data_IF_847686134088
#
_entry.id   IF_847686134088
#
_cell.length_a   1.000
_cell.length_b   1.000
_cell.length_c   1.000
_cell.angle_alpha   90.00
_cell.angle_beta   90.00
_cell.angle_gamma   90.00
#
_symmetry.space_group_name_H-M   'P 1'
#
loop_
_entity.id
_entity.type
_entity.pdbx_description
1 polymer ?
#
# COMPACT_ATOMS: atom_id res chain seq x y z
N UNK A 1 -8.73 2.07 -13.57
CA UNK A 1 -8.51 0.58 -13.05
C UNK A 1 -8.61 0.89 -11.49
N UNK A 2 -9.65 0.06 -10.57
CA UNK A 2 -9.37 -0.16 -9.14
C UNK A 2 -7.95 -0.87 -8.49
N UNK A 3 -6.86 0.01 -7.57
CA UNK A 3 -5.91 -0.51 -7.66
C UNK A 3 -5.80 -0.65 -6.22
N UNK A 4 -5.61 -1.96 -5.45
CA UNK A 4 -5.62 -2.21 -3.77
C UNK A 4 -4.07 -2.24 -3.55
N UNK A 5 -3.81 -1.22 -2.14
CA UNK A 5 -2.94 -1.91 -1.42
C UNK A 5 -3.07 -3.19 -0.34
N UNK A 6 -2.97 -4.12 -1.25
CA UNK A 6 -4.21 -5.20 -0.55
C UNK A 6 -3.12 -5.77 1.10
N UNK A 7 -1.91 -5.53 1.06
CA UNK A 7 -1.63 -6.00 2.24
C UNK A 7 -2.18 -5.08 3.33
N UNK A 8 -1.53 -4.19 3.13
CA UNK A 8 -2.62 -2.99 4.37
C UNK A 8 -3.86 -2.96 4.35
N UNK A 9 -4.43 -2.46 3.15
CA UNK A 9 -6.00 -2.29 3.04
C UNK A 9 -6.55 -3.78 4.41
N UNK A 10 -6.17 -5.09 4.06
CA UNK A 10 -6.58 -6.39 4.23
C UNK A 10 -6.53 -6.58 5.97
N UNK A 11 -5.15 -5.79 6.27
CA UNK A 11 -4.70 -6.06 7.46
C UNK A 11 -5.38 -5.16 8.54
N UNK A 12 -5.63 -4.11 7.84
CA UNK A 12 -6.19 -3.06 8.64
C UNK A 12 -8.07 -3.37 8.45
N UNK A 13 -8.31 -3.87 7.39
CA UNK A 13 -9.76 -4.10 7.78
C UNK A 13 -10.25 -5.35 9.14
N UNK A 14 -9.03 -6.35 8.98
CA UNK A 14 -8.89 -7.44 9.91
C UNK A 14 -8.95 -6.95 11.20
N UNK A 15 -8.08 -5.92 11.49
CA UNK A 15 -7.32 -5.58 12.84
C UNK A 15 -9.11 -4.56 13.23
N UNK A 16 -9.56 -4.36 12.16
CA UNK A 16 -11.22 -3.52 12.85
C UNK A 16 -12.14 -4.86 13.48
N UNK A 17 -12.10 -5.74 12.60
CA UNK A 17 -12.68 -6.89 12.84
C UNK A 17 -12.55 -7.35 14.10
N UNK A 18 -11.08 -7.62 14.50
CA UNK A 18 -11.04 -8.26 15.52
C UNK A 18 -11.42 -7.95 16.82
N UNK A 19 -11.23 -6.50 16.75
CA UNK A 19 -11.51 -5.43 17.89
C UNK A 19 -13.13 -5.62 18.43
N UNK A 20 -14.09 -5.84 17.11
CA UNK A 20 -15.50 -6.08 17.27
C UNK A 20 -15.92 -7.65 17.51
N UNK A 21 -14.95 -8.85 17.68
CA UNK A 21 -15.03 -10.30 17.71
C UNK A 21 -14.60 -10.43 18.91
N UNK A 22 -14.07 -10.29 19.99
CA UNK A 22 -13.21 -10.54 21.15
C UNK A 22 -11.65 -11.36 20.58
N UNK A 23 -11.17 -11.00 19.56
CA UNK A 23 -10.21 -11.81 19.06
C UNK A 23 -9.72 -13.22 18.70
N UNK A 24 -11.18 -14.11 18.68
CA UNK A 24 -10.87 -15.22 18.03
C UNK A 24 -11.22 -15.42 16.69
N UNK A 25 -9.58 -15.43 16.13
CA UNK A 25 -9.39 -15.50 14.29
C UNK A 25 -8.88 -17.23 13.59
N UNK A 26 -9.70 -17.27 13.07
CA UNK A 26 -8.87 -18.84 12.47
C UNK A 26 -9.05 -18.47 10.78
N UNK A 27 -8.17 -19.11 9.80
CA UNK A 27 -8.33 -19.17 8.31
C UNK A 27 -9.28 -18.92 7.97
N UNK A 28 -10.84 -19.60 7.73
CA UNK A 28 -11.93 -19.59 7.03
C UNK A 28 -12.40 -18.27 7.45
N UNK A 29 -12.27 -17.98 8.95
CA UNK A 29 -13.15 -16.65 8.85
C UNK A 29 -12.17 -15.04 8.08
N UNK A 30 -10.59 -15.40 8.05
CA UNK A 30 -9.78 -14.76 7.12
C UNK A 30 -10.64 -14.43 5.92
N UNK A 31 -10.50 -15.91 5.12
CA UNK A 31 -10.72 -15.98 3.61
C UNK A 31 -11.60 -15.43 3.60
N UNK A 32 -12.52 -15.64 3.92
CA UNK A 32 -14.40 -15.22 3.81
C UNK A 32 -14.23 -13.65 3.70
N UNK A 33 -13.52 -12.97 5.19
CA UNK A 33 -13.42 -11.22 5.22
C UNK A 33 -12.66 -10.72 3.85
N UNK A 34 -11.57 -11.81 3.77
CA UNK A 34 -10.68 -11.08 2.84
C UNK A 34 -11.75 -10.60 1.15
N UNK A 35 -12.18 -12.19 0.79
CA UNK A 35 -12.94 -12.09 -0.57
C UNK A 35 -13.84 -11.07 -1.01
N UNK A 36 -15.14 -11.29 0.66
CA UNK A 36 -15.70 -10.23 0.64
C UNK A 36 -15.56 -8.92 0.51
N UNK A 37 -14.53 -9.14 1.21
CA UNK A 37 -13.72 -6.75 1.11
C UNK A 37 -13.82 -6.68 -0.65
N UNK A 38 -13.14 -7.86 -1.42
CA UNK A 38 -12.74 -7.53 -2.91
C UNK A 38 -13.57 -7.48 -3.41
N UNK A 39 -15.17 -8.72 -3.20
CA UNK A 39 -16.38 -8.30 -3.68
C UNK A 39 -17.02 -6.79 -3.63
N UNK A 40 -16.96 -6.60 -2.34
CA UNK A 40 -17.57 -4.84 -2.17
C UNK A 40 -16.72 -4.14 -2.89
N UNK A 41 -15.62 -3.96 -3.07
CA UNK A 41 -14.95 -3.32 -3.57
C UNK A 41 -15.23 -3.44 -5.41
N UNK A 42 -15.31 -4.07 -5.92
CA UNK A 42 -15.71 -4.40 -7.02
C UNK A 42 -16.84 -4.06 -7.36
N UNK A 43 -17.89 -4.46 -6.79
CA UNK A 43 -19.39 -4.21 -6.69
C UNK A 43 -19.30 -2.47 -7.18
N UNK A 44 -18.75 -1.86 -5.90
CA UNK A 44 -19.07 -0.37 -5.53
C UNK A 44 -18.49 0.53 -6.42
N UNK A 45 -16.99 0.38 -6.73
CA UNK A 45 -16.78 0.72 -7.87
C UNK A 45 -15.72 0.02 -9.60
N UNK A 46 -16.36 -0.99 -9.58
CA UNK A 46 -16.17 -1.46 -11.40
C UNK A 46 -16.93 -0.77 -12.62
N UNK A 47 -17.92 -0.57 -12.15
CA UNK A 47 -18.48 0.75 -13.45
C UNK A 47 -17.91 1.81 -13.71
N UNK A 48 -17.63 2.18 -13.26
CA UNK A 48 -16.35 3.80 -13.12
C UNK A 48 -15.38 3.53 -13.69
N UNK A 49 -14.54 2.43 -12.89
CA UNK A 49 -12.60 2.25 -12.37
C UNK A 49 -12.86 1.09 -13.42
N UNK A 50 -13.15 -0.25 -13.71
CA UNK A 50 -13.30 -0.87 -14.68
C UNK A 50 -12.58 -1.42 -13.68
N UNK A 51 -11.01 -2.65 -14.06
CA UNK A 51 -10.82 -4.04 -13.58
C UNK A 51 -10.05 -3.67 -12.17
N UNK A 52 -9.85 -4.43 -11.34
CA UNK A 52 -9.18 -4.80 -10.26
C UNK A 52 -7.57 -5.07 -9.96
N UNK A 53 -7.11 -4.47 -9.66
CA UNK A 53 -5.84 -4.73 -9.34
C UNK A 53 -5.49 -4.93 -8.08
N UNK A 54 -4.57 -6.21 -7.55
CA UNK A 54 -4.30 -6.09 -6.13
C UNK A 54 -2.99 -5.73 -6.03
N UNK A 55 -2.24 -5.15 -5.57
CA UNK A 55 -0.29 -4.67 -5.49
C UNK A 55 -0.55 -5.20 -4.06
N UNK A 56 0.56 -6.21 -3.88
CA UNK A 56 1.36 -6.88 -2.99
C UNK A 56 2.47 -6.62 -2.71
N UNK A 57 2.85 -6.36 -1.37
CA UNK A 57 4.02 -6.33 -0.87
C UNK A 57 4.93 -7.19 -0.92
N UNK A 58 5.97 -7.17 -1.90
CA UNK A 58 7.30 -8.37 -1.69
C UNK A 58 8.07 -8.19 -0.30
N UNK A 59 8.96 -9.20 -0.15
CA UNK A 59 9.62 -9.45 0.93
C UNK A 59 11.07 -8.20 0.61
N UNK A 60 11.75 -8.05 1.61
CA UNK A 60 13.17 -6.94 1.53
C UNK A 60 12.88 -5.62 0.33
N UNK A 61 12.04 -4.89 0.42
CA UNK A 61 12.05 -3.98 -0.40
C UNK A 61 13.12 -2.75 -0.19
N UNK A 62 13.67 -2.27 -1.90
CA UNK A 62 14.46 -1.66 -2.31
C UNK A 62 15.22 -0.82 -1.28
N UNK A 63 13.82 0.09 -0.48
CA UNK A 63 14.44 1.16 0.03
C UNK A 63 15.18 0.81 1.54
N UNK A 64 15.35 -0.87 1.89
CA UNK A 64 16.15 -1.31 2.89
C UNK A 64 17.51 -1.58 2.29
N UNK A 65 17.46 -1.18 1.25
CA UNK A 65 19.15 -1.48 0.64
C UNK A 65 19.56 0.08 0.64
N UNK A 66 18.63 0.76 0.27
CA UNK A 66 18.87 1.96 0.25
C UNK A 66 19.44 2.70 1.54
N UNK A 67 18.95 2.37 2.46
CA UNK A 67 18.29 2.59 4.17
C UNK A 67 18.02 1.71 4.97
N UNK A 68 18.87 1.31 5.55
CA UNK A 68 18.79 0.34 6.50
C UNK A 68 18.18 0.00 7.27
N UNK A 69 17.73 1.73 8.18
CA UNK A 69 16.92 1.48 8.97
C UNK A 69 15.36 1.72 8.66
N UNK A 70 14.99 1.83 7.75
CA UNK A 70 14.11 1.90 6.99
C UNK A 70 12.86 0.15 7.46
N UNK A 71 11.57 0.53 7.71
CA UNK A 71 10.99 -0.02 8.62
C UNK A 71 11.49 -1.17 9.48
N UNK A 72 12.70 -0.77 9.95
CA UNK A 72 13.45 -1.45 11.09
C UNK A 72 12.64 -1.77 12.80
N UNK A 73 11.80 -1.10 12.88
CA UNK A 73 10.99 -1.13 14.15
C UNK A 73 9.64 -1.45 14.08
N UNK A 74 8.80 -2.24 12.27
CA UNK A 74 7.89 -2.77 12.33
C UNK A 74 8.15 -4.10 13.06
N UNK A 75 9.31 -4.88 12.93
CA UNK A 75 9.32 -6.41 13.66
C UNK A 75 8.87 -5.85 15.11
N UNK A 76 9.46 -5.08 15.80
CA UNK A 76 10.02 -5.04 16.66
C UNK A 76 8.76 -4.45 17.40
N UNK A 77 7.38 -4.25 16.74
CA UNK A 77 6.33 -3.64 17.70
C UNK A 77 5.58 -4.70 16.74
N UNK A 78 5.32 -5.68 16.34
CA UNK A 78 4.78 -7.08 15.72
C UNK A 78 5.26 -7.71 17.00
N UNK A 79 6.20 -7.99 17.13
CA UNK A 79 7.13 -9.08 18.69
C UNK A 79 6.33 -8.65 19.74
N UNK A 80 5.59 -7.34 19.77
CA UNK A 80 5.16 -6.90 21.09
C UNK A 80 3.73 -7.14 21.02
N UNK A 81 2.69 -7.13 20.29
CA UNK A 81 1.43 -7.54 19.94
C UNK A 81 1.11 -8.99 20.26
N UNK A 82 0.27 -9.25 21.06
CA UNK A 82 -0.86 -10.47 21.58
C UNK A 82 -1.19 -11.57 20.88
N UNK A 83 -1.56 -10.56 18.92
CA UNK A 83 -1.84 -11.55 18.09
C UNK A 83 -0.85 -12.37 17.46
N UNK A 84 -1.72 -13.46 16.89
CA UNK A 84 -0.86 -14.82 15.85
C UNK A 84 -0.73 -14.15 14.80
N UNK A 85 0.36 -13.09 14.20
CA UNK A 85 0.98 -12.37 13.38
C UNK A 85 1.46 -13.78 12.13
N UNK A 86 1.67 -14.72 12.41
CA UNK A 86 1.98 -16.14 11.65
C UNK A 86 1.37 -16.35 11.11
N UNK A 87 -0.25 -16.75 11.62
CA UNK A 87 -1.15 -17.02 11.47
C UNK A 87 -1.74 -16.12 10.13
N UNK A 88 -1.91 -14.81 10.54
CA UNK A 88 -2.63 -13.70 10.08
C UNK A 88 -1.63 -13.31 8.58
N UNK A 89 -0.37 -13.55 8.19
CA UNK A 89 0.51 -13.49 7.20
C UNK A 89 0.28 -14.68 6.03
N UNK A 90 0.33 -16.28 6.92
CA UNK A 90 0.39 -17.33 6.67
C UNK A 90 -0.95 -17.55 5.20
N UNK A 91 -2.61 -16.89 6.50
CA UNK A 91 -3.74 -16.77 5.49
C UNK A 91 -3.71 -15.79 4.17
N UNK A 92 -2.99 -14.41 4.66
CA UNK A 92 -2.82 -13.55 3.50
C UNK A 92 -2.18 -14.34 2.43
N UNK A 93 -0.93 -15.02 2.50
CA UNK A 93 -0.21 -15.28 1.42
C UNK A 93 -0.91 -16.78 0.94
N UNK A 94 -1.43 -16.98 1.62
CA UNK A 94 -2.62 -18.23 1.27
C UNK A 94 -3.33 -18.08 0.03
N UNK A 95 -4.43 -17.16 1.02
CA UNK A 95 -5.47 -16.30 -0.29
C UNK A 95 -4.96 -15.52 -1.05
N UNK A 96 -4.21 -14.57 -1.11
CA UNK A 96 -3.55 -14.30 -2.19
C UNK A 96 -3.08 -15.42 -3.15
N UNK A 97 -3.05 -16.09 -2.99
CA UNK A 97 -2.29 -17.33 -4.23
C UNK A 97 -3.59 -18.18 -4.46
N UNK A 98 -4.58 -18.53 -4.01
CA UNK A 98 -5.97 -18.76 -4.16
C UNK A 98 -6.44 -17.85 -5.12
N UNK A 99 -6.36 -16.43 -5.02
CA UNK A 99 -6.75 -15.36 -5.60
C UNK A 99 -6.46 -15.30 -6.62
N UNK A 100 -4.74 -15.60 -6.86
CA UNK A 100 -4.58 -15.91 -8.73
C UNK A 100 -4.67 -16.61 -9.27
N UNK A 101 -4.68 -18.01 -8.86
CA UNK A 101 -5.21 -19.21 -9.38
C UNK A 101 -6.87 -19.10 -9.70
N UNK A 102 -7.56 -18.77 -9.21
CA UNK A 102 -9.27 -19.03 -9.32
C UNK A 102 -10.16 -17.56 -9.49
N UNK A 103 -9.72 -16.52 -9.33
CA UNK A 103 -10.55 -15.40 -9.49
C UNK A 103 -10.26 -14.33 -10.51
N UNK A 104 -10.70 -13.56 -11.37
CA UNK A 104 -10.81 -12.84 -12.28
C UNK A 104 -9.99 -10.87 -11.52
N UNK A 105 -9.22 -11.53 -10.92
CA UNK A 105 -8.31 -10.58 -10.36
C UNK A 105 -6.76 -10.20 -10.79
N UNK A 106 -6.55 -9.36 -10.72
CA UNK A 106 -4.96 -9.10 -11.13
C UNK A 106 -4.30 -9.32 -10.31
N UNK A 107 -3.54 -9.86 -9.56
CA UNK A 107 -2.50 -9.94 -8.82
C UNK A 107 -0.94 -9.32 -9.06
N UNK A 108 -0.88 -8.31 -9.08
CA UNK A 108 0.47 -8.03 -8.49
C UNK A 108 1.90 -8.33 -7.87
N UNK A 109 2.61 -8.58 -7.68
CA UNK A 109 3.99 -9.28 -7.22
C UNK A 109 5.09 -8.93 -7.81
N UNK A 110 6.08 -7.94 -7.14
CA UNK A 110 7.15 -7.62 -7.69
C UNK A 110 8.11 -7.89 -6.66
N UNK A 111 9.04 -8.53 -6.94
CA UNK A 111 10.30 -9.15 -5.95
C UNK A 111 11.52 -7.51 -5.44
N UNK A 112 11.19 -7.01 -4.20
CA UNK A 112 11.81 -5.82 -3.71
C UNK A 112 10.85 -4.80 -4.40
N UNK A 113 9.81 -4.82 -4.37
CA UNK A 113 8.76 -3.78 -4.22
C UNK A 113 7.89 -4.11 -3.24
N UNK A 114 7.36 -2.63 -2.64
CA UNK A 114 6.14 -2.96 -1.88
C UNK A 114 4.89 -2.53 -2.91
N UNK A 115 4.10 -3.07 -1.95
CA UNK A 115 2.28 -2.34 -2.86
C UNK A 115 2.40 -1.24 -3.29
N UNK A 116 2.81 0.30 -2.31
CA UNK A 116 2.78 1.55 -2.83
C UNK A 116 3.60 1.82 -4.52
N UNK A 117 4.75 0.89 -4.25
CA UNK A 117 5.58 0.98 -5.56
C UNK A 117 4.89 0.65 -6.82
N UNK A 118 3.98 -0.31 -6.71
CA UNK A 118 3.38 -0.88 -7.95
C UNK A 118 2.13 0.01 -8.17
N UNK A 119 1.48 0.52 -7.09
CA UNK A 119 0.46 1.62 -7.37
C UNK A 119 0.60 3.06 -7.80
N UNK A 120 1.87 3.19 -7.39
CA UNK A 120 2.82 4.75 -8.08
C UNK A 120 2.90 4.37 -9.34
N UNK A 121 3.52 3.07 -9.81
CA UNK A 121 4.68 3.27 -10.73
C UNK A 121 3.25 2.59 -11.79
N UNK A 122 1.58 2.21 -11.53
CA UNK A 122 0.71 2.48 -13.00
C UNK A 122 0.22 3.56 -13.05
N UNK A 123 -0.14 4.19 -11.45
CA UNK A 123 -0.68 5.40 -11.86
C UNK A 123 -0.04 6.20 -12.57
N UNK A 124 1.24 6.25 -12.54
CA UNK A 124 2.03 7.15 -13.42
C UNK A 124 2.46 6.86 -14.43
N UNK A 125 2.07 5.31 -15.10
CA UNK A 125 2.10 5.47 -16.28
C UNK A 125 0.97 4.90 -17.06
N UNK A 126 -0.27 5.99 -16.30
CA UNK A 126 -1.44 5.29 -17.19
C UNK A 126 -2.15 6.59 -17.48
N UNK A 127 -3.37 6.54 -18.56
CA UNK A 127 -4.07 7.93 -18.26
C UNK A 127 -5.50 7.59 -18.13
N UNK A 128 -5.95 6.22 -17.67
CA UNK A 128 -7.31 6.17 -17.35
C UNK A 128 -7.97 6.48 -15.82
N UNK A 129 -9.12 6.78 -15.76
CA UNK A 129 -9.68 6.58 -14.37
C UNK A 129 -9.50 5.71 -13.63
N UNK A 130 -8.84 6.13 -12.43
CA UNK A 130 -7.93 4.94 -11.29
C UNK A 130 -8.29 5.29 -9.79
N UNK A 131 -8.90 4.90 -9.51
CA UNK A 131 -9.36 4.71 -8.16
C UNK A 131 -8.13 3.56 -7.09
N UNK A 132 -7.31 4.40 -6.17
CA UNK A 132 -6.66 3.81 -4.91
C UNK A 132 -7.49 3.50 -4.17
N UNK A 133 -7.48 2.38 -3.87
CA UNK A 133 -8.19 1.94 -2.58
C UNK A 133 -6.48 1.27 -1.09
N UNK A 134 -6.90 2.59 -0.96
CA UNK A 134 -5.74 2.49 0.23
C UNK A 134 -5.89 3.46 1.35
N UNK A 135 -6.02 3.25 2.81
CA UNK A 135 -5.39 4.28 4.07
C UNK A 135 -4.33 5.16 4.11
N UNK A 136 -3.07 4.58 3.21
CA UNK A 136 -2.06 5.36 3.24
C UNK A 136 -2.09 6.72 2.48
N UNK A 137 -1.41 7.45 3.52
CA UNK A 137 -1.49 9.19 3.48
C UNK A 137 -0.30 9.43 1.68
N UNK A 138 0.46 8.54 1.91
CA UNK A 138 1.19 8.79 0.76
C UNK A 138 1.09 9.07 -0.55
N UNK A 139 -0.14 8.05 -0.74
CA UNK A 139 -0.74 8.13 -2.38
C UNK A 139 -1.33 9.66 -2.87
N UNK A 140 -1.21 10.65 -1.39
CA UNK A 140 -1.71 11.66 -2.21
C UNK A 140 -0.92 12.28 -2.95
N UNK A 141 0.14 12.19 -3.18
CA UNK A 141 1.18 12.92 -4.02
C UNK A 141 1.09 12.59 -5.02
N UNK A 142 0.24 11.09 -5.35
CA UNK A 142 -0.44 11.08 -7.12
C UNK A 142 -1.74 11.87 -7.14
N UNK A 143 -2.15 12.32 -6.19
CA UNK A 143 -3.73 13.23 -6.61
C UNK A 143 -3.15 14.53 -7.32
N UNK A 144 -1.98 15.14 -7.80
CA UNK A 144 -1.44 15.79 -8.95
C UNK A 144 -2.23 14.99 -10.33
N UNK A 145 -2.37 13.96 -10.35
CA UNK A 145 -2.92 13.33 -11.40
C UNK A 145 -4.80 13.87 -11.36
N UNK A 146 -5.18 14.14 -12.43
CA UNK A 146 -6.86 14.33 -12.87
C UNK A 146 -7.70 13.17 -12.40
N UNK A 147 -7.21 12.01 -12.96
CA UNK A 147 -7.77 11.00 -13.25
C UNK A 147 -7.31 9.96 -12.30
N UNK A 148 -6.87 10.16 -11.17
CA UNK A 148 -6.62 9.33 -9.66
C UNK A 148 -7.63 9.70 -8.08
N UNK A 149 -8.74 8.59 -8.20
CA UNK A 149 -8.94 9.26 -6.73
C UNK A 149 -8.57 8.16 -5.57
N UNK A 150 -8.70 8.55 -4.43
CA UNK A 150 -8.30 7.43 -3.50
C UNK A 150 -9.49 7.08 -2.93
N UNK A 151 -9.90 6.05 -2.20
CA UNK A 151 -10.96 5.83 -1.04
C UNK A 151 -10.03 5.14 0.16
N UNK A 152 -10.39 5.63 1.33
CA UNK A 152 -9.51 5.25 2.34
C UNK A 152 -10.62 4.34 3.48
N UNK A 153 -10.74 2.68 3.77
CA UNK A 153 -11.08 2.80 3.70
C UNK A 153 -11.59 2.38 5.57
N UNK A 154 -10.31 2.55 6.09
CA UNK A 154 -10.29 3.12 7.62
C UNK A 154 -10.94 4.52 8.00
N UNK A 155 -11.18 4.97 7.13
CA UNK A 155 -11.72 6.68 7.23
C UNK A 155 -13.43 6.85 6.19
N UNK A 156 -13.74 5.17 5.61
CA UNK A 156 -14.91 5.45 4.52
C UNK A 156 -15.13 6.44 4.41
N UNK A 157 -13.90 7.34 3.51
CA UNK A 157 -14.32 8.19 2.93
C UNK A 157 -13.31 8.53 1.44
N UNK A 158 -13.58 9.35 0.51
CA UNK A 158 -12.80 9.44 -0.43
C UNK A 158 -11.78 10.38 -0.02
N UNK A 159 -10.38 10.88 -0.19
CA UNK A 159 -9.28 11.38 0.72
C UNK A 159 -9.37 12.45 -0.70
N UNK A 160 -9.30 13.90 -0.36
CA UNK A 160 -8.75 15.34 -0.78
C UNK A 160 -7.78 15.35 -0.76
N UNK A 161 -6.49 16.00 -1.75
CA UNK A 161 -5.66 16.77 -1.26
C UNK A 161 -5.46 18.06 -2.03
N UNK A 162 -5.76 19.26 -1.11
CA UNK A 162 -5.54 20.19 -2.06
C UNK A 162 -4.28 20.42 -2.64
N UNK A 163 -3.33 20.48 -2.61
CA UNK A 163 -2.04 20.96 -2.90
C UNK A 163 -1.15 19.52 -2.70
N UNK A 164 -1.13 18.61 -3.65
CA UNK A 164 -0.19 17.60 -3.58
C UNK A 164 1.55 18.08 -3.37
N UNK A 165 1.75 18.19 -4.35
CA UNK A 165 3.19 19.23 -4.68
C UNK A 165 3.96 19.57 -3.01
N UNK A 166 3.24 20.84 -2.61
CA UNK A 166 3.43 21.46 -0.95
C UNK A 166 3.03 20.23 0.00
N UNK A 167 2.35 19.46 -0.18
CA UNK A 167 1.50 17.84 0.55
C UNK A 167 3.01 17.15 0.96
N UNK A 168 3.87 16.73 -0.59
CA UNK A 168 5.39 15.68 -1.04
C UNK A 168 6.06 16.40 -0.16
N UNK A 169 7.10 18.09 -0.43
CA UNK A 169 7.43 18.85 0.01
C UNK A 169 7.82 18.90 1.65
N UNK A 170 6.59 18.68 1.86
CA UNK A 170 6.25 18.85 3.65
C UNK A 170 6.95 17.75 3.80
N UNK A 171 6.05 16.18 3.45
CA UNK A 171 6.69 14.85 3.76
C UNK A 171 8.04 14.68 3.81
N UNK A 172 8.60 14.95 3.01
CA UNK A 172 10.26 14.52 2.89
C UNK A 172 10.62 16.00 3.79
N UNK A 173 10.45 16.97 3.97
CA UNK A 173 10.80 17.67 5.15
C UNK A 173 10.82 17.08 6.49
N UNK A 174 9.86 16.52 6.65
CA UNK A 174 9.45 16.21 8.62
C UNK A 174 9.83 14.64 8.54
N UNK A 175 10.01 13.77 7.23
CA UNK A 175 10.34 12.41 7.43
C UNK A 175 9.03 11.76 7.73
N UNK A 176 9.04 10.44 7.49
CA UNK A 176 8.45 10.11 7.68
C UNK A 176 8.59 8.85 8.72
N UNK A 177 7.91 9.18 10.16
CA UNK A 177 8.30 8.30 11.43
C UNK A 177 7.92 6.68 11.48
N UNK A 178 6.72 6.40 11.14
CA UNK A 178 6.20 5.13 10.71
C UNK A 178 7.24 4.28 9.92
N UNK A 179 7.54 4.83 8.99
CA UNK A 179 8.60 3.72 8.42
C UNK A 179 10.24 4.01 8.58
N UNK A 180 10.65 4.56 9.99
CA UNK A 180 11.87 4.92 10.66
C UNK A 180 12.86 6.02 9.37
N UNK A 181 12.00 6.63 8.83
CA UNK A 181 12.92 8.02 7.87
C UNK A 181 12.76 9.29 8.90
N UNK A 182 14.03 10.05 9.07
CA UNK A 182 13.70 10.88 10.20
C UNK A 182 13.33 12.29 9.65
N UNK A 183 13.08 13.09 10.25
CA UNK A 183 13.30 14.61 9.72
C UNK A 183 14.64 14.87 8.88
N UNK A 184 14.35 15.70 8.18
CA UNK A 184 15.77 16.60 7.15
C UNK A 184 16.62 16.89 8.22
N UNK A 185 16.73 17.22 9.52
CA UNK A 185 17.53 17.90 10.86
C UNK A 185 18.15 16.88 11.49
N UNK A 186 17.57 15.73 11.31
CA UNK A 186 18.02 14.87 12.14
C UNK A 186 18.90 13.31 11.71
N UNK A 187 19.82 12.63 12.41
CA UNK A 187 20.66 11.67 12.01
C UNK A 187 19.58 10.37 11.91
N UNK A 188 20.03 9.32 10.93
CA UNK A 188 19.76 8.18 10.28
C UNK A 188 19.18 7.30 11.37
N UNK A 189 20.60 7.17 12.54
CA UNK A 189 19.95 6.16 13.58
C UNK A 189 19.04 6.82 14.40
N UNK A 190 18.27 7.71 14.20
CA UNK A 190 17.71 8.17 15.66
C UNK A 190 16.66 7.97 16.20
N UNK A 191 16.39 7.07 14.72
CA UNK A 191 14.51 6.34 15.28
C UNK A 191 14.68 4.92 15.79
N UNK A 192 15.86 4.37 15.21
CA UNK A 192 16.34 2.59 15.70
C UNK A 192 16.40 2.78 16.75
N UNK A 193 17.44 3.87 17.28
CA UNK A 193 18.06 3.77 18.74
C UNK A 193 17.67 4.22 19.59
N UNK A 194 16.19 5.34 19.26
CA UNK A 194 15.07 5.80 20.31
C UNK A 194 15.85 7.09 20.32
N UNK A 195 16.93 7.76 19.91
CA UNK A 195 16.98 9.24 20.22
C UNK A 195 16.57 10.36 19.74
N UNK A 196 16.12 11.69 20.41
CA UNK A 196 15.23 12.06 19.97
C UNK A 196 15.22 12.96 19.09
N UNK A 197 14.94 13.40 17.70
CA UNK A 197 14.43 13.94 16.64
C UNK A 197 14.92 15.64 16.52
N UNK A 198 15.77 16.09 16.17
CA UNK A 198 15.88 17.40 16.30
C UNK A 198 14.39 18.07 15.87
N UNK A 199 14.21 19.20 16.72
CA UNK A 199 12.66 19.70 16.25
C UNK A 199 12.58 20.64 14.86
N UNK A 200 12.04 20.11 13.63
CA UNK A 200 11.85 21.08 12.30
C UNK A 200 10.61 21.84 13.08
N UNK A 201 10.67 23.13 13.42
CA UNK A 201 9.96 24.34 14.06
C UNK A 201 9.55 24.42 12.93
N UNK A 202 8.53 25.30 13.17
CA UNK A 202 7.70 26.20 11.93
C UNK A 202 8.15 27.31 11.17
N UNK A 203 8.74 28.18 11.42
CA UNK A 203 9.53 28.72 11.01
C UNK A 203 10.62 27.81 9.84
N UNK A 204 11.86 26.82 10.43
CA UNK A 204 12.64 26.34 9.48
C UNK A 204 11.67 25.59 8.82
N UNK A 205 10.48 25.06 8.82
CA UNK A 205 10.02 24.28 7.49
C UNK A 205 9.11 25.62 6.59
N UNK A 206 8.53 26.55 7.00
CA UNK A 206 8.26 27.45 6.10
C UNK A 206 9.08 28.05 5.32
N UNK A 207 10.53 28.22 6.06
CA UNK A 207 11.72 28.83 5.20
C UNK A 207 12.39 27.50 3.56
N UNK A 208 11.97 25.82 4.25
CA UNK A 208 12.33 25.44 3.34
C UNK A 208 11.74 24.75 2.68
N UNK A 209 9.93 24.91 2.58
CA UNK A 209 8.73 25.12 1.80
C UNK A 209 9.29 26.41 0.70
N UNK A 210 9.98 27.42 1.10
CA UNK A 210 9.87 28.18 -0.15
C UNK A 210 11.40 28.26 -0.78
N UNK A 211 12.28 28.01 -0.58
CA UNK A 211 13.54 27.61 -0.86
C UNK A 211 13.99 26.61 -1.53
N UNK A 212 14.74 26.20 -2.56
CA UNK A 212 15.74 24.93 -2.69
C UNK A 212 16.60 24.49 -1.78
N UNK A 213 16.61 23.26 -1.62
CA UNK A 213 17.71 22.66 -0.63
C UNK A 213 19.07 22.19 -1.75
N UNK A 214 19.63 22.65 -1.77
CA UNK A 214 20.73 22.75 -2.76
C UNK A 214 22.13 22.03 -2.10
N UNK A 215 22.83 21.89 -2.92
CA UNK A 215 24.22 21.00 -2.58
C UNK A 215 25.13 21.23 -1.06
N UNK A 216 25.13 22.82 -1.14
CA UNK A 216 26.10 23.70 -0.50
C UNK A 216 25.08 23.39 1.18
N UNK A 217 24.12 23.50 1.12
CA UNK A 217 23.34 22.80 2.49
C UNK A 217 23.46 22.09 3.50
N UNK A 218 23.84 22.17 4.67
CA UNK A 218 24.06 20.84 5.78
C UNK A 218 23.26 19.96 5.53
N UNK A 219 22.00 20.34 5.28
CA UNK A 219 20.76 19.28 5.26
C UNK A 219 20.63 18.55 3.91
N UNK A 220 21.63 18.68 3.03
CA UNK A 220 20.84 18.55 1.76
C UNK A 220 21.18 16.72 1.79
N UNK A 221 22.20 16.34 2.01
CA UNK A 221 22.21 14.72 2.35
C UNK A 221 21.48 14.06 3.11
N UNK A 222 20.41 14.59 3.80
CA UNK A 222 19.28 14.19 4.55
C UNK A 222 17.62 14.76 3.60
N UNK A 223 18.13 15.41 3.16
CA UNK A 223 16.96 15.60 2.13
C UNK A 223 16.61 15.30 0.69
N UNK A 224 17.72 14.39 0.13
CA UNK A 224 18.22 13.81 -1.08
C UNK A 224 17.81 12.19 -0.46
N UNK A 225 18.05 12.08 0.91
CA UNK A 225 17.38 10.61 1.49
C UNK A 225 15.78 10.51 1.49
N UNK A 226 15.56 11.54 2.22
CA UNK A 226 14.12 11.45 2.44
C UNK A 226 13.27 11.77 1.05
N UNK A 227 13.81 12.24 0.17
CA UNK A 227 13.16 12.24 -1.05
C UNK A 227 13.44 10.63 -2.03
N UNK A 228 14.67 10.21 -1.65
CA UNK A 228 14.59 9.08 -2.66
C UNK A 228 13.62 8.13 -1.72
N UNK A 229 13.74 7.63 -0.14
CA UNK A 229 12.67 7.06 0.09
C UNK A 229 11.06 7.05 -0.17
N UNK A 230 10.62 8.58 0.08
CA UNK A 230 9.16 9.35 0.15
C UNK A 230 8.39 9.06 -1.64
N UNK A 231 9.22 9.61 -2.29
CA UNK A 231 9.01 10.32 -3.51
C UNK A 231 8.87 9.09 -4.39
N UNK A 232 7.82 8.79 -5.37
CA UNK A 232 7.36 8.29 -5.81
C UNK A 232 8.13 8.15 -7.19
N UNK A 233 8.05 9.77 -7.45
CA UNK A 233 9.46 9.80 -8.94
C UNK A 233 10.52 9.36 -8.73
N UNK A 234 11.21 8.69 -7.35
CA UNK A 234 12.86 7.90 -7.17
C UNK A 234 12.52 6.84 -7.28
N UNK A 235 11.51 6.13 -7.53
CA UNK A 235 11.32 4.74 -7.61
C UNK A 235 12.50 3.87 -8.63
N UNK A 236 13.45 3.19 -8.47
CA UNK A 236 14.41 3.05 -9.36
C UNK A 236 13.98 2.28 -10.63
N UNK A 237 14.35 3.26 -11.68
CA UNK A 237 13.82 2.72 -13.12
C UNK A 237 13.98 1.36 -13.71
N UNK A 238 14.69 0.92 -13.72
CA UNK A 238 15.17 -1.08 -12.91
C UNK A 238 14.08 -1.80 -12.39
N UNK A 239 13.11 -0.92 -11.73
CA UNK A 239 11.58 -1.88 -10.91
C UNK A 239 10.68 -0.91 -11.35
N UNK A 240 10.69 0.12 -12.16
CA UNK A 240 9.76 0.79 -12.99
C UNK A 240 9.38 -0.44 -14.07
N UNK A 241 10.33 -0.62 -14.79
CA UNK A 241 10.59 -1.19 -16.36
C UNK A 241 9.67 -2.58 -15.72
N UNK A 242 10.61 -3.45 -14.48
CA UNK A 242 10.08 -4.92 -14.27
C UNK A 242 8.38 -4.35 -13.56
N UNK A 243 7.99 -3.99 -13.39
CA UNK A 243 6.23 -3.36 -12.51
C UNK A 243 5.65 -3.39 -13.67
N UNK A 244 5.87 -2.56 -14.51
CA UNK A 244 4.68 -2.27 -16.11
C UNK A 244 5.49 -3.85 -17.03
N UNK A 245 6.18 -4.12 -17.09
CA UNK A 245 6.27 -5.64 -17.37
C UNK A 245 5.44 -6.52 -17.20
N UNK A 246 5.72 -6.85 -15.96
CA UNK A 246 4.74 -7.87 -14.89
C UNK A 246 3.29 -7.53 -15.15
N UNK A 247 2.54 -6.42 -14.94
CA UNK A 247 1.68 -6.25 -15.15
C UNK A 247 1.05 -6.57 -16.62
N UNK A 248 2.11 -6.18 -17.89
CA UNK A 248 1.56 -6.59 -18.90
C UNK A 248 1.61 -8.08 -19.30
N UNK A 249 2.19 -8.65 -18.91
CA UNK A 249 2.34 -9.80 -19.04
C UNK A 249 1.35 -11.19 -18.02
N UNK A 250 0.85 -10.25 -16.73
CA UNK A 250 0.16 -11.00 -15.70
C UNK A 250 -1.24 -11.11 -16.74
N UNK A 251 -1.66 -12.00 -16.67
CA UNK A 251 -3.38 -11.94 -17.32
C UNK A 251 -4.22 -12.95 -16.16
N UNK A 252 -5.28 -12.39 -15.75
CA UNK A 252 -6.18 -13.15 -14.67
C UNK A 252 -7.20 -14.08 -15.24
N UNK A 253 -7.62 -15.55 -14.74
CA UNK A 253 -8.28 -16.09 -15.00
C UNK A 253 -10.00 -15.81 -14.78
N UNK A 254 -10.38 -16.01 -16.38
CA UNK A 254 -11.47 -15.55 -16.84
C UNK A 254 -12.59 -16.40 -16.48
N UNK A 255 -12.26 -17.73 -15.95
CA UNK A 255 -12.96 -18.81 -15.47
C UNK A 255 -14.02 -18.94 -14.62
N UNK A 256 -15.31 -18.54 -14.78
CA UNK A 256 -16.41 -18.19 -13.55
C UNK A 256 -16.75 -19.84 -13.12
N UNK A 257 -16.11 -21.12 -13.53
CA UNK A 257 -16.16 -21.74 -13.16
C UNK A 257 -15.22 -22.08 -11.91
N UNK A 258 -13.92 -21.97 -12.34
CA UNK A 258 -13.03 -21.51 -11.15
C UNK A 258 -13.20 -21.14 -10.30
N UNK A 259 -13.99 -19.85 -10.06
CA UNK A 259 -14.74 -18.98 -8.75
C UNK A 259 -15.55 -19.76 -7.76
N UNK A 260 -16.66 -20.50 -8.30
CA UNK A 260 -17.48 -20.90 -8.01
C UNK A 260 -17.22 -22.85 -6.97
N UNK A 261 -16.17 -23.45 -8.49
CA UNK A 261 -15.61 -24.31 -7.65
C UNK A 261 -14.43 -24.28 -6.28
N UNK A 262 -14.08 -22.97 -6.16
CA UNK A 262 -13.42 -22.70 -5.00
C UNK A 262 -13.93 -22.15 -4.22
N UNK A 263 -15.67 -21.40 -3.94
CA UNK A 263 -16.15 -20.86 -3.33
C UNK A 263 -16.88 -22.63 -2.58
N UNK A 264 -17.31 -23.57 -3.04
CA UNK A 264 -17.93 -24.19 -3.23
C UNK A 264 -16.79 -25.44 -2.21
N UNK A 265 -16.14 -25.37 -2.29
CA UNK A 265 -14.58 -26.19 -2.15
C UNK A 265 -14.69 -25.70 -0.63
N UNK A 266 -14.13 -24.45 -0.11
CA UNK A 266 -13.92 -23.66 1.11
C UNK A 266 -15.08 -23.42 1.63
N UNK A 267 -16.42 -24.13 1.65
CA UNK A 267 -17.67 -23.74 1.68
C UNK A 267 -17.50 -22.47 2.69
N UNK A 268 -18.02 -21.74 1.11
CA UNK A 268 -18.35 -20.23 1.35
C UNK A 268 -19.36 -20.23 0.88
N UNK A 269 -20.50 -20.54 1.97
CA UNK A 269 -21.89 -20.20 1.61
C UNK A 269 -22.80 -19.16 1.30
N UNK A 270 -22.14 -18.05 1.90
CA UNK A 270 -22.77 -16.73 2.14
C UNK A 270 -21.82 -16.13 0.46
N UNK A 271 -21.20 -16.21 -0.15
CA UNK A 271 -20.14 -15.65 -1.31
C UNK A 271 -21.09 -16.06 -2.16
N UNK A 272 -21.59 -17.31 -2.01
CA UNK A 272 -21.82 -18.48 -3.39
C UNK A 272 -23.01 -17.93 -3.94
N UNK A 273 -23.69 -17.24 -2.70
CA UNK A 273 -25.37 -16.25 -3.14
C UNK A 273 -24.91 -15.32 -4.28
N UNK A 274 -23.37 -15.00 -3.90
CA UNK A 274 -23.40 -13.65 -4.52
C UNK A 274 -22.37 -13.57 -5.33
N UNK A 275 -21.99 -14.91 -6.13
CA UNK A 275 -21.04 -15.17 -6.84
C UNK A 275 -20.93 -13.83 -8.81
N UNK A 276 -22.38 -13.47 -8.73
CA UNK A 276 -22.16 -13.01 -10.14
C UNK A 276 -21.40 -11.54 -9.26
N UNK A 277 -21.09 -11.01 -8.11
CA UNK A 277 -20.41 -10.16 -7.69
C UNK A 277 -18.69 -9.89 -8.43
N UNK A 278 -18.59 -11.12 -8.75
CA UNK A 278 -16.94 -11.80 -8.79
C UNK A 278 -17.28 -11.86 -10.20
N UNK A 279 -18.11 -11.58 -11.15
CA UNK A 279 -17.71 -11.61 -12.40
C UNK A 279 -17.25 -10.11 -13.34
N UNK A 280 -16.60 -9.88 -14.21
CA UNK A 280 -16.12 -9.01 -15.05
C UNK A 280 -16.88 -9.02 -16.05
#
# INVERSE_FOLDING_TARGET
>A
MILIDFSQTIIAGLMAQLKSTGGEMNEKLLRHMILNTLRNYQKRYSAEYGKMVLCTDAIHPWRRDFFPQYKANRKKTRDKDDKDWGMIFNTLHKVKDEIEEHFPYHVLHVKGCEGDDLIAVLVMNTTSPTLIVSGDKDFQQLHKYNYVDQWSPNLNKMIQCDDPEKFLKEHILKGDKTDGVPNVLSNDNCLDEGIRQTPLRRPILEKYLRISIEKDDKYYRNYVRNQTLIDFANIPQELVDRILKVYDTTHPTHKAEKVFDYLRVNKLDMLLEHIEDFRL
#
